data_IF_444546770032
#
_entry.id   IF_444546770032
#
_cell.length_a   1.000
_cell.length_b   1.000
_cell.length_c   1.000
_cell.angle_alpha   90.00
_cell.angle_beta   90.00
_cell.angle_gamma   90.00
#
_symmetry.space_group_name_H-M   'P 1'
#
loop_
_entity.id
_entity.type
_entity.pdbx_description
1 polymer ?
#
# COMPACT_ATOMS: atom_id res chain seq x y z
N UNK A 1 14.94 11.12 -3.22
CA UNK A 1 13.81 10.52 -3.95
C UNK A 1 13.66 9.11 -5.13
N UNK A 2 13.97 8.03 -4.37
CA UNK A 2 14.40 6.99 -5.32
C UNK A 2 13.15 6.76 -6.68
N UNK A 3 13.56 7.45 -7.78
CA UNK A 3 13.05 7.14 -9.06
C UNK A 3 13.23 6.00 -8.87
N UNK A 4 12.36 5.60 -10.29
CA UNK A 4 12.15 4.12 -11.03
C UNK A 4 12.00 4.48 -12.52
N UNK A 5 12.73 3.70 -13.63
CA UNK A 5 12.11 4.07 -14.72
C UNK A 5 12.08 2.54 -15.44
N UNK A 6 11.02 2.49 -15.59
CA UNK A 6 10.04 0.98 -16.77
C UNK A 6 10.16 1.01 -17.67
N UNK A 7 10.95 0.16 -18.53
CA UNK A 7 10.48 0.11 -19.99
C UNK A 7 9.87 -1.00 -20.43
N UNK A 8 8.68 -0.50 -21.18
CA UNK A 8 8.15 -1.98 -22.03
C UNK A 8 6.83 -1.90 -21.18
N UNK A 9 6.31 -1.38 -20.34
CA UNK A 9 5.30 -1.53 -19.46
C UNK A 9 4.06 -1.40 -20.00
N UNK A 10 3.02 -3.02 -19.73
CA UNK A 10 1.76 -2.75 -20.72
C UNK A 10 1.16 -1.73 -19.91
N UNK A 11 0.34 -1.09 -21.53
CA UNK A 11 -0.42 0.00 -21.19
C UNK A 11 -1.68 -0.05 -20.42
N UNK A 12 -1.89 -1.36 -19.98
CA UNK A 12 -3.30 -1.59 -19.18
C UNK A 12 -3.25 -1.85 -17.94
N UNK A 13 -2.02 -2.01 -17.36
CA UNK A 13 -1.39 -1.88 -16.56
C UNK A 13 -0.57 -0.22 -15.62
N UNK A 14 -0.45 0.85 -16.44
CA UNK A 14 -0.41 2.62 -16.36
C UNK A 14 -0.59 2.96 -15.20
N UNK A 15 -2.44 2.68 -15.08
CA UNK A 15 -2.84 3.37 -14.17
C UNK A 15 -2.65 2.41 -12.86
N UNK A 16 -2.74 1.31 -12.81
CA UNK A 16 -2.26 0.60 -11.77
C UNK A 16 -1.16 0.70 -10.97
N UNK A 17 0.04 1.02 -11.42
CA UNK A 17 1.48 1.14 -11.44
C UNK A 17 1.82 2.48 -11.14
N UNK A 18 0.74 3.44 -11.30
CA UNK A 18 0.94 4.89 -10.78
C UNK A 18 0.45 5.49 -9.72
N UNK A 19 -0.76 4.40 -9.50
CA UNK A 19 -1.26 4.63 -7.99
C UNK A 19 -0.71 3.77 -7.07
N UNK A 20 -0.09 2.85 -7.11
CA UNK A 20 0.97 2.39 -6.20
C UNK A 20 2.45 2.50 -5.96
N UNK A 21 2.92 3.61 -7.06
CA UNK A 21 4.01 4.07 -6.77
C UNK A 21 3.53 5.45 -6.25
N UNK A 22 2.37 6.09 -6.41
CA UNK A 22 1.93 7.32 -5.49
C UNK A 22 1.79 7.13 -3.92
N UNK A 23 1.08 5.68 -3.92
CA UNK A 23 1.63 4.95 -2.38
C UNK A 23 2.37 4.90 -2.02
N UNK A 24 3.55 4.71 -2.30
CA UNK A 24 4.80 4.53 -1.94
C UNK A 24 5.38 5.49 -2.16
N UNK A 25 5.26 6.93 -2.39
CA UNK A 25 6.24 7.98 -2.68
C UNK A 25 7.20 7.88 -3.80
N UNK A 26 7.13 6.61 -4.82
CA UNK A 26 8.04 6.39 -5.55
C UNK A 26 7.64 7.34 -6.96
N UNK A 27 8.63 8.47 -7.40
CA UNK A 27 8.91 8.77 -8.56
C UNK A 27 8.98 8.06 -9.67
N UNK A 28 7.99 8.02 -10.52
CA UNK A 28 7.59 6.65 -11.61
C UNK A 28 7.97 7.63 -13.29
N UNK A 29 8.71 7.12 -13.98
CA UNK A 29 8.69 7.01 -15.23
C UNK A 29 8.40 5.63 -16.46
N UNK A 30 7.77 5.71 -17.30
CA UNK A 30 7.41 4.49 -17.84
C UNK A 30 7.62 4.60 -19.60
N UNK A 31 8.37 4.16 -20.01
CA UNK A 31 7.90 3.66 -21.61
C UNK A 31 6.67 2.87 -21.38
N UNK A 32 6.17 2.70 -22.03
CA UNK A 32 4.61 2.23 -22.24
C UNK A 32 4.92 1.06 -23.56
N UNK A 33 4.54 -0.11 -23.41
CA UNK A 33 4.03 -1.10 -24.63
C UNK A 33 2.66 -1.10 -25.17
N UNK A 34 1.94 -1.57 -25.93
CA UNK A 34 1.10 -1.78 -26.41
C UNK A 34 1.11 -2.87 -27.69
N UNK A 35 -0.07 -3.32 -27.78
CA UNK A 35 -0.24 -4.35 -29.19
C UNK A 35 0.01 -3.93 -30.68
N UNK A 36 0.99 -4.22 -30.92
CA UNK A 36 1.37 -3.47 -32.55
C UNK A 36 0.85 -4.07 -33.46
N UNK A 37 0.89 -3.65 -35.11
CA UNK A 37 -0.06 -4.04 -35.73
C UNK A 37 0.43 -5.49 -36.30
N UNK A 38 1.95 -5.95 -35.90
CA UNK A 38 1.76 -7.73 -36.19
C UNK A 38 1.39 -8.46 -34.77
N UNK A 39 0.67 -7.87 -33.66
CA UNK A 39 0.09 -8.78 -32.66
C UNK A 39 1.10 -8.84 -31.53
N UNK A 40 2.54 -8.19 -31.98
CA UNK A 40 3.20 -7.98 -30.73
C UNK A 40 3.42 -7.39 -29.86
N UNK A 41 3.64 -6.74 -28.37
CA UNK A 41 4.14 -6.16 -27.72
C UNK A 41 5.33 -5.25 -28.54
N UNK A 42 5.08 -3.67 -28.42
CA UNK A 42 5.82 -2.94 -29.16
C UNK A 42 5.97 -1.46 -28.37
N UNK A 43 7.07 -0.41 -28.11
CA UNK A 43 6.97 0.62 -27.21
C UNK A 43 6.13 1.77 -28.15
N UNK A 44 5.42 2.15 -26.95
CA UNK A 44 4.70 3.67 -27.31
C UNK A 44 5.11 5.00 -27.10
N UNK A 45 4.93 6.04 -27.74
CA UNK A 45 4.06 6.06 -28.93
C UNK A 45 4.88 6.05 -30.33
N UNK A 46 6.08 5.71 -30.11
CA UNK A 46 7.10 5.14 -30.93
C UNK A 46 8.60 4.95 -30.63
N UNK A 47 9.28 4.36 -30.97
CA UNK A 47 10.24 3.69 -30.25
C UNK A 47 11.73 4.65 -30.00
N UNK A 48 11.93 5.53 -30.83
CA UNK A 48 12.65 6.99 -30.96
C UNK A 48 12.34 7.40 -29.72
N UNK A 49 11.09 7.68 -28.83
CA UNK A 49 10.67 8.18 -27.74
C UNK A 49 11.31 7.78 -26.31
N UNK A 50 11.53 6.25 -26.23
CA UNK A 50 11.46 5.38 -25.39
C UNK A 50 13.63 5.70 -25.06
N UNK A 51 14.29 6.07 -26.26
CA UNK A 51 15.93 7.06 -25.63
C UNK A 51 15.66 8.12 -25.23
N UNK A 52 14.54 8.78 -25.50
CA UNK A 52 14.53 10.55 -24.91
C UNK A 52 14.05 10.51 -23.38
N UNK A 53 12.88 9.44 -23.64
CA UNK A 53 12.54 9.22 -21.53
C UNK A 53 13.21 8.89 -20.59
N UNK A 54 14.53 8.07 -21.66
CA UNK A 54 15.69 7.43 -20.46
C UNK A 54 16.85 8.43 -19.98
N UNK A 55 16.90 9.32 -21.53
CA UNK A 55 17.74 10.52 -20.95
C UNK A 55 17.25 11.68 -19.87
N UNK A 56 16.12 12.05 -20.61
CA UNK A 56 15.11 13.28 -19.39
C UNK A 56 15.01 12.59 -18.34
N UNK A 57 14.83 11.14 -18.09
CA UNK A 57 14.95 10.56 -16.92
C UNK A 57 16.68 10.44 -16.04
N UNK A 58 17.42 10.13 -16.51
CA UNK A 58 18.75 10.03 -16.14
C UNK A 58 19.58 11.45 -16.01
N UNK A 59 19.24 12.36 -17.04
CA UNK A 59 18.97 14.34 -16.54
C UNK A 59 18.53 14.91 -15.64
N UNK A 60 17.26 14.16 -15.23
CA UNK A 60 16.51 14.34 -13.87
C UNK A 60 17.19 14.17 -12.39
N UNK A 61 18.09 13.40 -12.46
CA UNK A 61 18.30 12.56 -11.55
C UNK A 61 19.60 13.97 -10.61
N UNK A 62 20.12 13.69 -9.44
CA UNK A 62 21.04 14.35 -8.95
C UNK A 62 22.74 13.50 -9.27
N UNK A 63 22.58 12.31 -9.15
CA UNK A 63 23.63 11.60 -9.56
C UNK A 63 23.40 10.22 -10.67
N UNK A 64 24.12 9.83 -11.61
CA UNK A 64 23.87 8.65 -12.40
C UNK A 64 23.41 7.33 -11.77
N UNK A 65 23.95 7.13 -10.28
CA UNK A 65 23.84 6.06 -9.20
C UNK A 65 22.60 5.66 -9.18
N UNK A 66 21.65 6.95 -8.67
CA UNK A 66 20.63 6.97 -8.28
C UNK A 66 19.63 6.13 -9.51
N UNK A 67 20.09 6.61 -10.20
CA UNK A 67 19.02 6.03 -11.69
C UNK A 67 19.01 4.31 -11.09
N UNK A 68 17.45 4.16 -11.66
CA UNK A 68 16.91 2.56 -11.50
C UNK A 68 16.37 2.32 -12.04
N UNK A 69 16.34 1.44 -13.08
CA UNK A 69 15.88 0.93 -14.45
C UNK A 69 15.78 -0.39 -14.95
N UNK A 70 14.19 -0.69 -14.52
CA UNK A 70 13.69 -2.26 -15.03
C UNK A 70 13.16 -2.27 -16.84
N UNK A 71 13.98 -2.85 -17.58
CA UNK A 71 13.35 -3.17 -18.85
C UNK A 71 12.63 -4.73 -19.02
N UNK A 72 11.48 -4.26 -19.38
CA UNK A 72 10.25 -5.68 -19.42
C UNK A 72 10.64 -6.42 -20.66
N UNK A 73 10.43 -8.05 -20.60
CA UNK A 73 11.29 -8.45 -21.97
C UNK A 73 10.20 -8.75 -23.02
N UNK A 74 9.12 -8.18 -22.97
CA UNK A 74 8.15 -8.29 -24.40
C UNK A 74 8.34 -7.36 -25.28
N UNK A 75 8.51 -6.26 -25.15
CA UNK A 75 9.03 -5.40 -26.69
C UNK A 75 10.13 -5.23 -26.86
N UNK A 76 10.97 -5.30 -27.80
CA UNK A 76 11.98 -5.09 -28.45
C UNK A 76 12.97 -3.61 -28.14
N UNK A 77 13.63 -3.61 -27.68
CA UNK A 77 14.18 -2.23 -27.51
C UNK A 77 14.62 -2.01 -29.27
N UNK A 78 14.65 -0.16 -29.39
CA UNK A 78 15.31 0.87 -30.06
C UNK A 78 17.12 0.61 -30.61
N UNK A 79 17.17 0.34 -31.69
CA UNK A 79 18.67 0.84 -31.72
C UNK A 79 19.36 1.86 -30.74
N UNK A 80 20.82 2.05 -30.51
CA UNK A 80 21.09 2.60 -29.27
C UNK A 80 20.73 2.72 -28.06
N UNK A 81 19.40 2.21 -27.63
CA UNK A 81 18.92 2.02 -26.42
C UNK A 81 19.47 0.97 -25.43
N UNK A 82 20.04 -0.26 -26.03
CA UNK A 82 20.68 -0.99 -25.37
C UNK A 82 22.11 -0.37 -24.84
N UNK A 83 22.73 0.17 -25.88
CA UNK A 83 24.18 0.96 -25.36
C UNK A 83 24.37 1.89 -24.16
N UNK A 84 22.73 2.62 -24.86
CA UNK A 84 22.61 4.16 -23.70
C UNK A 84 22.16 3.24 -22.23
N UNK A 85 21.71 2.35 -22.33
CA UNK A 85 21.64 1.43 -20.84
C UNK A 85 22.58 1.04 -20.43
N UNK A 86 24.01 -0.01 -21.31
CA UNK A 86 25.29 -0.27 -20.61
C UNK A 86 26.12 1.05 -20.53
N UNK A 87 25.83 2.18 -20.95
CA UNK A 87 26.46 3.80 -20.80
C UNK A 87 25.98 3.96 -18.71
N UNK A 88 24.45 4.25 -19.06
CA UNK A 88 24.19 4.51 -17.31
C UNK A 88 24.88 3.17 -16.55
N UNK A 89 24.63 2.30 -16.85
CA UNK A 89 25.23 0.53 -15.73
C UNK A 89 26.71 0.93 -15.59
N UNK A 90 27.28 1.77 -16.35
CA UNK A 90 28.76 1.92 -16.58
C UNK A 90 29.16 2.99 -15.37
N UNK A 91 27.75 4.24 -15.49
CA UNK A 91 27.75 5.07 -14.90
C UNK A 91 27.41 5.02 -13.14
N UNK A 92 27.33 3.76 -12.86
CA UNK A 92 27.07 3.24 -11.58
C UNK A 92 25.15 3.18 -11.76
N UNK A 93 24.17 3.19 -12.68
CA UNK A 93 22.88 3.12 -12.35
C UNK A 93 22.82 1.37 -12.19
N UNK A 94 21.52 1.14 -11.72
CA UNK A 94 21.11 -0.07 -11.13
C UNK A 94 20.12 -0.21 -12.42
N UNK A 95 20.45 -1.26 -13.34
CA UNK A 95 19.61 -1.61 -14.38
C UNK A 95 19.24 -3.41 -14.45
N UNK A 96 17.89 -3.74 -14.14
CA UNK A 96 17.55 -5.26 -14.43
C UNK A 96 16.70 -5.22 -15.50
N UNK A 97 17.55 -6.12 -16.31
CA UNK A 97 17.17 -6.80 -17.40
C UNK A 97 16.05 -8.01 -17.33
N UNK A 98 14.88 -8.07 -17.29
CA UNK A 98 14.00 -8.98 -17.32
C UNK A 98 14.32 -9.88 -18.44
N UNK A 99 13.77 -11.83 -18.49
CA UNK A 99 14.03 -12.18 -19.41
C UNK A 99 12.77 -13.21 -19.29
N UNK A 100 12.49 -13.10 -20.99
CA UNK A 100 11.19 -13.79 -21.08
C UNK A 100 11.24 -15.04 -20.77
N UNK A 101 9.95 -15.59 -19.68
CA UNK A 101 10.21 -16.92 -19.19
C UNK A 101 10.77 -17.48 -17.85
N UNK A 102 11.87 -16.55 -17.44
CA UNK A 102 12.71 -16.51 -16.35
C UNK A 102 12.77 -15.97 -15.19
N UNK A 103 13.28 -15.94 -14.04
CA UNK A 103 13.14 -15.75 -12.90
C UNK A 103 12.02 -15.15 -12.32
N UNK A 104 11.08 -15.70 -12.75
CA UNK A 104 9.34 -15.36 -11.86
C UNK A 104 8.58 -14.66 -12.79
N UNK A 105 9.52 -14.35 -14.29
CA UNK A 105 8.88 -13.37 -15.70
C UNK A 105 7.99 -14.35 -16.39
N UNK A 106 6.68 -14.66 -16.67
CA UNK A 106 6.09 -15.40 -17.21
C UNK A 106 6.08 -15.06 -18.86
N UNK A 107 5.71 -16.51 -19.25
CA UNK A 107 6.33 -16.38 -20.58
C UNK A 107 5.04 -16.14 -21.62
N UNK A 108 6.06 -14.94 -22.03
CA UNK A 108 4.91 -15.25 -23.38
C UNK A 108 5.28 -15.19 -25.10
N UNK A 109 4.13 -15.67 -25.70
CA UNK A 109 4.86 -15.88 -27.26
C UNK A 109 4.77 -14.73 -27.95
N UNK A 110 5.56 -14.50 -29.38
CA UNK A 110 5.99 -13.57 -29.85
C UNK A 110 4.63 -12.77 -30.56
N UNK A 111 3.56 -13.35 -30.49
CA UNK A 111 2.10 -12.69 -30.94
C UNK A 111 1.04 -13.16 -30.14
N UNK A 112 1.45 -13.05 -28.74
CA UNK A 112 0.27 -13.54 -27.37
C UNK A 112 0.24 -11.90 -26.86
N UNK A 113 -0.97 -11.67 -26.77
CA UNK A 113 -1.53 -10.60 -25.99
C UNK A 113 -1.43 -11.28 -24.75
N UNK A 114 -1.06 -10.39 -23.67
CA UNK A 114 -1.43 -10.59 -22.36
C UNK A 114 -2.99 -10.65 -22.07
N UNK A 115 -2.99 -11.98 -21.44
CA UNK A 115 -4.39 -12.20 -21.16
C UNK A 115 -4.38 -11.54 -19.19
N UNK A 116 -5.81 -11.57 -18.35
CA UNK A 116 -5.44 -10.79 -17.10
C UNK A 116 -4.49 -11.63 -16.52
N UNK A 117 -4.45 -13.11 -16.73
CA UNK A 117 -3.16 -13.55 -15.79
C UNK A 117 -1.92 -13.77 -16.06
N UNK A 118 -1.52 -13.22 -17.33
CA UNK A 118 -0.09 -12.87 -17.72
C UNK A 118 -0.16 -11.44 -17.25
N UNK A 119 -0.98 -10.49 -17.37
CA UNK A 119 -0.96 -9.51 -16.55
C UNK A 119 -0.86 -9.16 -14.87
N UNK A 120 -1.70 -9.91 -14.58
CA UNK A 120 -1.39 -9.99 -12.99
C UNK A 120 0.03 -10.29 -12.91
N UNK A 121 0.45 -11.57 -13.34
CA UNK A 121 1.68 -12.12 -12.93
C UNK A 121 2.91 -11.19 -13.40
N UNK A 122 2.62 -9.98 -14.40
CA UNK A 122 4.11 -9.09 -15.03
C UNK A 122 4.09 -8.60 -14.02
N UNK A 123 2.62 -7.81 -13.28
CA UNK A 123 2.61 -6.83 -12.32
C UNK A 123 3.19 -7.29 -10.88
N UNK A 124 3.27 -8.83 -10.78
CA UNK A 124 3.46 -9.18 -9.25
C UNK A 124 4.79 -9.08 -9.32
N UNK A 125 5.61 -9.56 -10.65
CA UNK A 125 6.85 -9.59 -10.94
C UNK A 125 8.01 -8.10 -10.98
N UNK A 126 6.87 -7.66 -11.82
CA UNK A 126 7.41 -6.06 -11.63
C UNK A 126 7.71 -5.52 -10.40
N UNK A 127 6.73 -5.94 -9.65
CA UNK A 127 6.86 -5.61 -7.50
C UNK A 127 7.54 -5.76 -7.04
N UNK A 128 8.19 -7.39 -7.18
CA UNK A 128 9.43 -7.97 -6.58
C UNK A 128 10.80 -7.17 -7.07
N UNK A 129 10.58 -6.81 -7.88
CA UNK A 129 12.15 -6.34 -9.20
C UNK A 129 11.67 -4.86 -9.04
N UNK A 130 11.20 -3.61 -8.40
CA UNK A 130 11.46 -2.52 -7.88
C UNK A 130 12.59 -2.38 -6.59
N UNK A 131 12.95 -1.40 -6.85
CA UNK A 131 13.95 -0.82 -5.44
C UNK A 131 13.33 -1.18 -4.78
N UNK A 132 14.05 -2.31 -3.87
CA UNK A 132 13.53 -2.35 -2.27
C UNK A 132 13.73 -0.63 -1.65
N UNK A 133 12.69 0.30 -1.58
CA UNK A 133 12.62 0.83 -0.76
C UNK A 133 13.73 0.70 0.36
N UNK A 134 14.65 1.65 0.26
CA UNK A 134 14.91 1.69 1.58
C UNK A 134 14.12 2.59 2.10
N UNK A 135 12.62 1.72 2.86
CA UNK A 135 11.81 2.24 4.09
C UNK A 135 13.03 3.20 5.01
N UNK A 136 12.60 4.78 4.55
CA UNK A 136 13.85 5.61 4.76
C UNK A 136 14.30 5.87 5.39
N UNK A 137 16.04 5.28 5.83
CA UNK A 137 16.58 4.93 6.41
C UNK A 137 17.09 3.90 7.17
N UNK A 138 17.44 2.83 7.27
CA UNK A 138 17.36 1.65 7.88
C UNK A 138 17.20 2.13 9.43
N UNK A 139 16.61 2.58 9.79
CA UNK A 139 15.49 2.30 11.24
C UNK A 139 14.30 2.25 10.72
N UNK A 140 14.19 1.04 11.39
CA UNK A 140 12.31 0.41 11.36
C UNK A 140 11.71 1.64 11.95
N UNK A 141 10.48 2.08 11.47
CA UNK A 141 10.17 3.28 12.26
C UNK A 141 9.69 2.56 13.49
N UNK A 142 10.57 2.72 14.52
CA UNK A 142 10.04 2.11 15.78
C UNK A 142 9.11 3.29 16.83
N UNK A 143 8.65 4.21 16.05
CA UNK A 143 7.61 4.76 16.44
C UNK A 143 6.85 3.85 17.53
N UNK A 144 6.46 3.97 18.50
CA UNK A 144 5.66 2.82 19.05
C UNK A 144 4.21 3.20 17.95
N UNK A 145 3.08 1.95 18.39
CA UNK A 145 1.57 2.31 17.40
C UNK A 145 1.02 3.61 18.54
N UNK A 146 1.47 3.56 20.10
CA UNK A 146 1.05 4.61 20.66
C UNK A 146 1.47 5.85 20.41
N UNK A 147 2.23 6.24 20.08
CA UNK A 147 2.65 7.72 19.48
C UNK A 147 2.32 8.30 18.48
N UNK A 148 1.36 7.25 17.25
CA UNK A 148 1.66 7.12 16.41
C UNK A 148 0.15 7.32 16.21
N UNK A 149 -0.68 6.39 17.38
CA UNK A 149 -2.08 6.58 17.70
C UNK A 149 -2.52 8.39 17.96
N UNK A 150 -1.58 8.74 18.98
CA UNK A 150 -1.47 9.75 19.20
C UNK A 150 -1.40 10.90 18.37
N UNK A 151 -0.48 10.83 17.16
CA UNK A 151 -0.64 11.54 16.12
C UNK A 151 -1.54 11.95 15.21
N UNK A 152 -2.16 11.04 15.23
CA UNK A 152 -3.53 10.28 14.17
C UNK A 152 -4.72 11.00 15.10
N UNK A 153 -5.37 10.80 16.25
CA UNK A 153 -6.11 11.75 17.59
C UNK A 153 -5.96 12.64 17.65
N UNK A 154 -4.65 13.48 17.36
CA UNK A 154 -4.64 14.83 17.20
C UNK A 154 -4.93 15.46 15.90
N UNK A 155 -4.30 14.97 14.71
CA UNK A 155 -5.03 15.39 13.74
C UNK A 155 -6.36 15.41 13.41
N UNK A 156 -6.78 14.34 13.97
CA UNK A 156 -8.45 14.23 13.41
C UNK A 156 -9.15 14.04 14.48
N UNK A 157 -10.09 14.87 14.98
CA UNK A 157 -10.90 15.07 16.01
C UNK A 157 -11.71 13.91 15.98
N UNK A 158 -12.08 13.55 14.62
CA UNK A 158 -13.16 12.21 14.78
C UNK A 158 -12.70 10.78 14.59
N UNK A 159 -11.38 10.63 15.17
CA UNK A 159 -10.61 9.35 15.32
C UNK A 159 -10.69 9.70 16.93
N UNK A 160 -11.58 9.02 17.76
CA UNK A 160 -11.05 8.64 19.04
C UNK A 160 -10.70 7.30 19.90
N UNK A 161 -9.41 7.83 20.23
CA UNK A 161 -9.02 6.60 20.53
C UNK A 161 -8.60 6.51 22.17
N UNK A 162 -9.52 5.37 22.79
CA UNK A 162 -9.26 5.30 24.02
C UNK A 162 -8.29 5.36 25.13
N UNK A 163 -7.99 5.55 26.14
CA UNK A 163 -6.35 5.78 27.13
C UNK A 163 -6.15 4.43 27.02
N UNK A 164 -7.03 3.27 27.36
CA UNK A 164 -6.81 1.63 27.32
C UNK A 164 -6.01 1.48 25.99
N UNK A 165 -6.34 1.59 25.09
CA UNK A 165 -5.61 1.30 23.47
C UNK A 165 -4.08 1.55 23.80
N UNK A 166 -3.39 2.74 24.53
CA UNK A 166 -2.39 2.90 24.62
C UNK A 166 -1.61 2.15 25.40
N UNK A 167 -1.90 1.52 26.47
CA UNK A 167 -1.99 0.01 26.92
C UNK A 167 -1.55 -0.94 26.52
N UNK A 168 -2.14 -0.94 25.63
CA UNK A 168 -2.22 -2.67 24.93
C UNK A 168 -1.37 -2.59 23.42
N UNK A 169 -1.83 -1.38 22.84
CA UNK A 169 -1.09 -1.53 21.17
C UNK A 169 0.03 -1.30 21.27
N UNK A 170 1.11 -1.55 21.89
CA UNK A 170 2.64 -1.69 22.12
C UNK A 170 2.92 -3.01 22.22
N UNK A 171 1.98 -4.00 23.07
CA UNK A 171 2.69 -4.95 23.20
C UNK A 171 2.01 -6.44 21.98
N UNK A 172 2.20 -5.84 20.79
CA UNK A 172 1.96 -7.11 19.73
C UNK A 172 3.58 -7.06 19.16
N UNK A 173 4.14 -7.63 18.17
CA UNK A 173 5.54 -7.88 18.11
C UNK A 173 5.95 -6.78 17.32
N UNK A 174 6.75 -6.32 17.15
CA UNK A 174 7.69 -5.26 16.32
C UNK A 174 7.01 -5.73 14.96
N UNK A 175 7.25 -6.45 14.11
CA UNK A 175 6.59 -6.84 12.82
C UNK A 175 4.49 -6.64 12.36
N UNK A 176 4.03 -6.54 13.81
CA UNK A 176 2.71 -6.46 13.58
C UNK A 176 2.42 -4.65 13.71
N UNK A 177 3.67 -3.86 13.94
CA UNK A 177 3.27 -2.70 14.36
C UNK A 177 2.69 -1.74 13.51
N UNK A 178 3.41 -2.24 11.87
CA UNK A 178 2.98 -1.37 10.77
C UNK A 178 1.81 -1.81 10.17
N UNK A 179 0.92 -2.95 11.02
CA UNK A 179 -0.42 -3.34 10.64
C UNK A 179 -1.22 -2.24 11.80
N UNK A 180 -0.77 -2.09 12.84
CA UNK A 180 -1.36 -1.06 13.61
C UNK A 180 -1.39 0.23 12.79
N UNK A 181 -0.45 1.35 12.98
CA UNK A 181 -0.45 1.79 12.38
C UNK A 181 -0.69 2.68 10.91
N UNK A 182 -1.24 0.99 9.87
CA UNK A 182 -2.04 1.31 8.95
C UNK A 182 -3.62 1.55 8.75
N UNK A 183 -3.27 0.36 10.33
CA UNK A 183 -5.25 0.44 10.41
C UNK A 183 -5.75 1.61 11.05
N UNK A 184 -5.18 2.56 12.18
CA UNK A 184 -5.61 3.35 12.37
C UNK A 184 -5.76 4.44 11.47
N UNK A 185 -4.80 4.43 10.17
CA UNK A 185 -4.73 5.53 9.25
C UNK A 185 -5.95 5.55 8.67
N UNK A 186 -6.48 4.12 8.21
CA UNK A 186 -7.51 3.87 7.43
C UNK A 186 -8.77 3.97 8.01
N UNK A 187 -8.97 4.05 9.43
CA UNK A 187 -9.51 4.61 9.99
C UNK A 187 -10.10 6.02 10.57
N UNK A 188 -8.86 6.73 10.08
CA UNK A 188 -9.28 8.20 9.75
C UNK A 188 -9.52 8.99 8.78
N UNK A 189 -9.23 7.97 7.57
CA UNK A 189 -9.53 8.06 6.48
C UNK A 189 -11.01 8.06 6.28
N UNK A 190 -11.76 7.03 6.89
CA UNK A 190 -13.01 6.13 6.90
C UNK A 190 -13.99 7.60 7.09
N UNK A 191 -13.03 8.40 8.50
CA UNK A 191 -13.88 9.21 9.28
C UNK A 191 -14.10 10.31 8.33
N UNK A 192 -13.62 10.47 7.39
CA UNK A 192 -13.23 12.07 6.68
C UNK A 192 -14.28 11.30 5.46
N UNK A 193 -13.77 10.76 4.58
CA UNK A 193 -14.78 9.93 3.55
C UNK A 193 -16.31 9.94 3.99
N UNK A 194 -16.47 9.36 4.77
CA UNK A 194 -17.96 8.61 5.31
C UNK A 194 -17.89 7.44 4.57
N UNK A 195 -19.05 6.46 5.20
CA UNK A 195 -19.61 5.26 4.87
C UNK A 195 -20.22 5.42 3.50
N UNK A 196 -19.82 5.53 2.45
CA UNK A 196 -20.15 5.82 1.12
C UNK A 196 -20.31 4.69 0.36
N UNK A 197 -19.50 3.58 1.07
CA UNK A 197 -19.29 2.22 0.37
C UNK A 197 -19.63 1.02 1.69
N UNK A 198 -19.29 -0.18 1.21
CA UNK A 198 -18.88 -1.59 1.89
C UNK A 198 -17.91 -1.43 2.86
N UNK A 199 -18.18 -1.38 3.88
CA UNK A 199 -16.43 -1.39 5.32
C UNK A 199 -15.85 -2.08 4.67
N UNK A 200 -15.82 -3.66 4.28
CA UNK A 200 -15.35 -4.71 3.69
C UNK A 200 -14.57 -4.20 2.71
N UNK A 201 -15.02 -3.62 1.16
CA UNK A 201 -14.43 -3.44 0.43
C UNK A 201 -13.28 -2.14 0.48
N UNK A 202 -13.58 -0.98 1.69
CA UNK A 202 -12.93 -0.07 1.56
C UNK A 202 -11.67 -0.68 2.64
N UNK A 203 -11.32 -1.53 3.56
CA UNK A 203 -10.32 -2.22 4.11
C UNK A 203 -9.92 -2.93 2.94
N UNK A 204 -10.51 -3.59 2.29
CA UNK A 204 -9.94 -4.88 1.17
C UNK A 204 -8.90 -4.19 0.23
N UNK A 205 -9.37 -3.25 -0.31
CA UNK A 205 -8.62 -1.94 -1.10
C UNK A 205 -7.39 -1.55 -0.29
N UNK A 206 -7.16 -1.70 0.99
CA UNK A 206 -5.83 -1.09 1.46
C UNK A 206 -5.54 -2.57 2.10
N UNK A 207 -5.74 -3.82 1.69
CA UNK A 207 -5.22 -4.76 2.07
C UNK A 207 -5.18 -4.96 3.38
N UNK A 208 -6.00 -4.43 4.29
CA UNK A 208 -6.52 -4.80 5.55
C UNK A 208 -7.61 -5.91 5.82
N UNK A 209 -7.75 -7.00 6.84
CA UNK A 209 -8.47 -7.94 6.85
C UNK A 209 -8.98 -7.45 7.82
N UNK A 210 -10.49 -7.01 7.45
CA UNK A 210 -11.87 -6.84 8.09
C UNK A 210 -12.59 -8.07 8.72
N UNK A 211 -13.21 -8.24 9.95
CA UNK A 211 -13.77 -9.27 10.38
C UNK A 211 -14.73 -8.89 11.12
N UNK A 212 -16.32 -9.02 11.12
CA UNK A 212 -17.59 -8.74 11.28
C UNK A 212 -17.81 -9.78 12.61
N UNK A 213 -17.43 -11.20 12.36
CA UNK A 213 -17.57 -12.19 13.87
C UNK A 213 -16.25 -12.44 14.73
N UNK A 214 -16.31 -13.45 15.37
CA UNK A 214 -15.11 -13.73 16.58
C UNK A 214 -16.10 -13.78 17.57
N UNK A 215 -14.86 -14.34 18.70
CA UNK A 215 -15.65 -14.84 19.91
C UNK A 215 -15.40 -13.24 20.75
N UNK A 216 -14.59 -12.43 20.75
CA UNK A 216 -14.69 -11.37 21.67
C UNK A 216 -15.33 -9.79 21.12
N UNK A 217 -16.05 -9.22 21.49
CA UNK A 217 -17.09 -7.93 21.47
C UNK A 217 -16.60 -6.81 21.74
N UNK A 218 -16.76 -5.90 21.60
CA UNK A 218 -17.09 -4.39 22.30
C UNK A 218 -18.14 -3.46 22.38
N UNK A 219 -18.13 -3.32 23.64
CA UNK A 219 -19.41 -2.58 23.83
C UNK A 219 -19.29 -0.92 24.20
N UNK A 220 -19.65 -0.27 23.10
CA UNK A 220 -19.34 1.26 23.35
C UNK A 220 -20.49 2.33 23.75
N UNK A 221 -20.83 3.03 24.63
CA UNK A 221 -21.69 3.96 24.80
C UNK A 221 -21.05 5.36 24.69
N UNK A 222 -21.55 6.53 24.07
CA UNK A 222 -20.83 7.82 23.84
C UNK A 222 -21.86 8.60 23.92
N UNK A 223 -21.26 9.61 24.83
CA UNK A 223 -22.42 10.94 25.34
C UNK A 223 -21.66 12.05 24.55
N UNK A 224 -22.65 12.76 24.15
CA UNK A 224 -22.57 14.15 24.01
C UNK A 224 -23.31 15.31 25.18
N UNK A 225 -22.51 15.57 26.13
CA UNK A 225 -22.93 16.44 27.38
C UNK A 225 -23.65 15.15 28.37
N UNK A 226 -25.26 15.07 28.45
CA UNK A 226 -25.95 14.23 29.21
C UNK A 226 -26.11 13.20 28.21
N UNK A 227 -26.23 13.45 27.06
CA UNK A 227 -27.30 12.43 26.20
C UNK A 227 -26.58 11.59 25.77
N UNK A 228 -26.98 10.06 25.67
CA UNK A 228 -26.72 8.96 24.80
C UNK A 228 -26.59 9.42 23.60
N UNK A 229 -25.89 9.18 22.77
CA UNK A 229 -25.91 9.49 21.63
C UNK A 229 -25.37 8.18 20.72
N UNK A 230 -24.88 7.42 20.62
CA UNK A 230 -24.42 5.61 20.85
C UNK A 230 -24.37 4.86 21.93
N UNK A 231 -24.74 3.45 21.76
CA UNK A 231 -24.94 2.59 22.28
C UNK A 231 -25.20 1.46 21.72
N UNK A 232 -23.73 0.67 21.56
CA UNK A 232 -24.04 0.01 21.29
C UNK A 232 -22.54 -1.98 21.09
N UNK A 233 -22.88 -2.97 20.67
CA UNK A 233 -22.03 -3.92 20.95
C UNK A 233 -21.64 -4.80 19.63
N UNK A 234 -20.51 -4.49 19.42
CA UNK A 234 -19.48 -5.33 17.87
C UNK A 234 -18.71 -5.93 18.17
N UNK A 235 -18.75 -6.71 16.95
CA UNK A 235 -17.69 -7.45 16.93
C UNK A 235 -16.81 -6.92 15.42
N UNK A 236 -17.14 -5.94 14.82
CA UNK A 236 -16.05 -5.69 14.07
C UNK A 236 -14.69 -5.34 14.45
N UNK A 237 -13.58 -5.61 13.96
CA UNK A 237 -12.47 -5.70 14.05
C UNK A 237 -11.48 -5.73 13.04
N UNK A 238 -10.26 -5.05 12.46
CA UNK A 238 -9.05 -5.31 12.03
C UNK A 238 -8.10 -6.26 12.41
N UNK A 239 -7.55 -7.11 11.71
CA UNK A 239 -6.94 -8.28 12.25
C UNK A 239 -5.64 -8.35 11.14
N UNK A 240 -4.30 -8.88 11.56
CA UNK A 240 -3.20 -9.46 10.57
C UNK A 240 -2.51 -10.37 11.93
N UNK A 241 -2.34 -11.65 11.42
CA UNK A 241 -1.11 -12.87 11.49
C UNK A 241 -1.99 -14.04 11.72
N UNK A 242 -1.08 -15.27 11.90
CA UNK A 242 -2.02 -16.29 12.41
C UNK A 242 -2.56 -16.27 14.30
N UNK A 243 -3.07 -17.42 14.30
CA UNK A 243 -3.36 -17.72 15.98
C UNK A 243 -2.29 -18.41 16.63
N UNK A 244 -1.00 -18.45 16.38
CA UNK A 244 -0.17 -19.39 16.78
C UNK A 244 0.12 -18.96 18.01
N UNK A 245 0.50 -17.38 18.61
CA UNK A 245 0.53 -16.92 19.57
C UNK A 245 -0.49 -15.57 19.60
N UNK A 246 -0.89 -15.18 20.97
CA UNK A 246 -2.01 -13.76 21.24
C UNK A 246 -0.81 -12.94 20.76
N UNK A 247 0.11 -12.62 20.91
CA UNK A 247 1.48 -11.63 20.67
C UNK A 247 1.69 -11.53 18.85
N UNK A 248 1.50 -12.56 18.90
CA UNK A 248 1.61 -12.51 16.74
C UNK A 248 0.30 -11.99 16.31
N UNK A 249 -0.92 -12.49 16.66
CA UNK A 249 -2.26 -12.36 16.27
C UNK A 249 -3.01 -10.72 16.50
N UNK A 250 -2.03 -9.43 16.24
CA UNK A 250 -2.51 -8.27 16.20
C UNK A 250 -4.34 -8.14 15.73
N UNK A 251 -4.93 -7.18 16.56
CA UNK A 251 -6.25 -7.10 16.48
C UNK A 251 -6.63 -5.41 16.70
N UNK A 252 -7.13 -4.84 15.75
CA UNK A 252 -7.80 -3.45 16.32
C UNK A 252 -9.89 -3.33 16.38
N UNK A 253 -9.65 -3.00 17.52
CA UNK A 253 -11.40 -3.25 17.25
C UNK A 253 -12.08 -1.85 17.59
N UNK A 254 -12.88 -1.47 16.71
CA UNK A 254 -13.30 -0.02 16.08
C UNK A 254 -15.23 -0.08 16.42
N UNK A 255 -15.57 1.40 16.98
CA UNK A 255 -17.01 1.26 16.20
C UNK A 255 -16.73 2.69 15.32
N UNK A 256 -17.99 2.90 14.58
CA UNK A 256 -18.29 3.82 14.00
C UNK A 256 -19.74 4.09 13.67
N UNK A 257 -20.03 5.38 13.93
CA UNK A 257 -21.14 5.75 13.56
C UNK A 257 -21.74 7.62 13.37
N UNK A 258 -22.63 7.69 13.31
CA UNK A 258 -22.78 9.19 12.33
C UNK A 258 -23.59 9.88 13.65
N UNK A 259 -23.27 11.14 13.95
CA UNK A 259 -23.56 12.43 14.81
C UNK A 259 -24.00 14.04 14.06
N UNK A 260 -25.01 14.42 14.10
CA UNK A 260 -24.99 15.54 13.38
C UNK A 260 -24.18 15.60 11.76
N UNK A 261 -24.32 14.66 11.00
CA UNK A 261 -23.81 14.24 9.58
C UNK A 261 -22.27 14.36 9.70
N UNK A 262 -21.61 14.18 10.78
CA UNK A 262 -20.23 14.40 11.01
C UNK A 262 -19.79 12.49 11.83
N UNK A 263 -18.84 11.25 10.75
CA UNK A 263 -18.87 10.26 10.94
C UNK A 263 -17.92 10.12 12.03
N UNK A 264 -17.76 9.45 12.78
CA UNK A 264 -16.66 9.58 14.14
C UNK A 264 -16.93 8.11 13.98
N UNK A 265 -14.85 7.72 14.41
CA UNK A 265 -14.76 6.64 14.71
C UNK A 265 -13.88 6.44 16.24
N UNK A 266 -14.02 5.81 17.11
CA UNK A 266 -13.76 5.05 18.16
C UNK A 266 -12.75 3.95 18.26
N UNK A 267 -11.89 4.04 18.47
CA UNK A 267 -10.97 2.84 18.73
C UNK A 267 -11.01 2.42 20.28
N UNK A 268 -11.48 1.34 20.30
CA UNK A 268 -11.87 0.60 21.54
C UNK A 268 -10.56 -0.65 22.39
N UNK A 269 -9.97 -1.29 21.24
CA UNK A 269 -8.93 -1.49 21.55
C UNK A 269 -8.00 -2.09 20.39
N UNK A 270 -6.73 -2.01 20.39
CA UNK A 270 -5.68 -2.39 19.93
C UNK A 270 -4.31 -3.06 20.59
N UNK A 271 -4.11 -3.99 19.82
CA UNK A 271 -3.24 -5.18 20.73
C UNK A 271 -2.88 -6.34 20.46
N UNK A 272 -2.37 -7.53 20.97
CA UNK A 272 -2.73 -8.76 20.66
C UNK A 272 -3.82 -9.00 20.81
N UNK A 273 -4.17 -10.82 20.50
CA UNK A 273 -5.28 -10.92 20.82
C UNK A 273 -6.13 -10.93 22.11
N UNK A 274 -7.40 -9.90 22.33
CA UNK A 274 -7.93 -10.13 23.59
C UNK A 274 -8.45 -11.44 24.04
N UNK A 275 -8.00 -11.54 25.63
CA UNK A 275 -8.68 -12.63 26.72
C UNK A 275 -10.44 -12.26 26.79
N UNK A 276 -11.00 -11.53 26.72
CA UNK A 276 -12.44 -10.66 27.36
C UNK A 276 -12.92 -10.14 26.29
N UNK A 277 -14.54 -9.63 26.22
CA UNK A 277 -15.08 -8.42 25.77
C UNK A 277 -14.89 -7.85 26.60
N UNK A 278 -14.72 -6.50 25.52
CA UNK A 278 -14.43 -5.30 26.24
C UNK A 278 -15.62 -4.31 26.05
N UNK A 279 -15.76 -3.42 27.40
CA UNK A 279 -16.78 -2.40 27.85
C UNK A 279 -15.79 -0.85 27.68
N UNK A 280 -16.73 -0.03 27.12
CA UNK A 280 -16.07 1.39 26.88
C UNK A 280 -17.14 2.33 27.28
N UNK A 281 -16.74 3.66 27.63
CA UNK A 281 -17.25 4.58 27.84
C UNK A 281 -16.81 6.11 27.43
N UNK A 282 -17.36 6.86 26.44
CA UNK A 282 -16.49 8.14 25.81
C UNK A 282 -17.53 9.30 25.38
N UNK A 283 -16.80 10.33 25.52
CA UNK A 283 -17.89 11.69 25.36
C UNK A 283 -16.77 11.84 23.97
N UNK A 284 -18.13 12.81 23.65
CA UNK A 284 -17.41 13.61 22.16
C UNK A 284 -17.85 15.22 22.74
N UNK A 285 -17.23 16.18 22.07
CA UNK A 285 -17.44 17.69 21.60
C UNK A 285 -18.15 18.29 21.43
#
# INVERSE_FOLDING_TARGET
MSGVLVIGLPKSLEKRFAVECGRKGLVKQTVLADVGKKGRLVLIPFPGQALATVCEYADGLPAYSEAYVIVLPYAELPEGLAEELVALQDCGATIIRAENGRDGWPQLGEKQRPDTDALNAIYAQLWSAMPAQDEGDGKEDDTLPSDYFKQVADANAQVLILDRVYESCDLVLPIRRKFLKRAVEALSEFAVDGASGRLDAFFGERQLHHAKTGGISTSLTVYSGAAVVYDETSNAHLKQGDATTPQGAARLYYHHFIVDGVTYVVVTYAGPHPDSNVKCTCTIR
#
